data_IF_258114631258
#
_entry.id   IF_258114631258
#
_cell.length_a   1.000
_cell.length_b   1.000
_cell.length_c   1.000
_cell.angle_alpha   90.00
_cell.angle_beta   90.00
_cell.angle_gamma   90.00
#
_symmetry.space_group_name_H-M   'P 1'
#
loop_
_entity.id
_entity.type
_entity.pdbx_description
1 polymer ?
#
# COMPACT_ATOMS: atom_id res chain seq x y z
N UNK A 1 -28.68 2.35 33.27
CA UNK A 1 -28.74 3.27 31.55
C UNK A 1 -28.34 3.11 30.47
N UNK A 2 -29.32 2.65 29.75
CA UNK A 2 -29.26 2.44 28.20
C UNK A 2 -29.00 3.35 27.66
N UNK A 3 -27.47 4.12 27.25
CA UNK A 3 -26.80 5.13 26.37
C UNK A 3 -27.37 4.40 25.03
N UNK A 4 -28.24 5.16 24.28
CA UNK A 4 -28.57 4.38 22.51
C UNK A 4 -27.29 4.80 21.95
N UNK A 5 -26.80 4.33 21.11
CA UNK A 5 -25.70 5.11 20.21
C UNK A 5 -26.55 5.34 18.79
N UNK A 6 -26.39 6.43 17.87
CA UNK A 6 -26.96 6.96 17.52
C UNK A 6 -26.31 6.88 16.06
N UNK A 7 -26.60 5.81 15.09
CA UNK A 7 -25.60 5.67 13.94
C UNK A 7 -25.91 6.80 12.70
N UNK A 8 -25.23 7.83 12.77
CA UNK A 8 -25.02 8.66 11.62
C UNK A 8 -24.47 8.42 10.68
N UNK A 9 -25.39 8.44 9.60
CA UNK A 9 -25.17 7.99 7.82
C UNK A 9 -24.60 9.16 7.38
N UNK A 10 -23.09 8.90 7.18
CA UNK A 10 -22.34 10.15 6.59
C UNK A 10 -22.13 9.32 4.93
N UNK A 11 -23.53 10.19 4.12
CA UNK A 11 -22.94 9.98 2.84
C UNK A 11 -21.94 10.92 2.62
N UNK A 12 -20.67 10.47 1.95
CA UNK A 12 -19.94 11.45 1.04
C UNK A 12 -19.98 11.08 -0.22
N UNK A 13 -20.34 12.22 -0.97
CA UNK A 13 -20.42 11.96 -2.38
C UNK A 13 -19.20 13.16 -2.83
N UNK A 14 -18.09 12.49 -2.77
CA UNK A 14 -17.23 13.63 -3.38
C UNK A 14 -17.59 14.21 -5.44
N UNK A 15 -17.75 14.83 -5.88
CA UNK A 15 -18.05 15.39 -7.25
C UNK A 15 -16.59 15.57 -7.60
N UNK A 16 -15.65 14.74 -8.17
CA UNK A 16 -14.89 15.36 -8.83
C UNK A 16 -14.82 15.53 -10.23
N UNK A 17 -14.23 16.96 -10.79
CA UNK A 17 -14.41 17.64 -12.02
C UNK A 17 -13.66 17.13 -12.70
N UNK A 18 -14.31 16.50 -13.41
CA UNK A 18 -13.48 15.65 -14.92
C UNK A 18 -13.43 16.55 -16.22
N UNK A 19 -12.64 16.95 -16.95
CA UNK A 19 -13.03 17.56 -17.85
C UNK A 19 -12.85 16.85 -19.25
N UNK A 20 -13.55 17.75 -20.42
CA UNK A 20 -14.58 17.20 -21.34
C UNK A 20 -13.78 16.44 -22.26
N UNK A 21 -13.99 15.29 -22.34
CA UNK A 21 -13.69 14.54 -23.87
C UNK A 21 -14.81 13.48 -23.18
N UNK A 22 -15.33 13.35 -24.57
CA UNK A 22 -16.41 12.14 -24.84
C UNK A 22 -17.67 11.74 -23.81
N UNK A 23 -19.16 12.28 -23.96
CA UNK A 23 -19.96 12.03 -23.35
C UNK A 23 -20.35 10.38 -23.37
N UNK A 24 -19.73 9.90 -24.38
CA UNK A 24 -20.63 8.35 -24.68
C UNK A 24 -19.55 7.43 -23.78
N UNK A 25 -18.40 7.42 -23.98
CA UNK A 25 -17.41 7.01 -23.19
C UNK A 25 -17.49 7.51 -21.78
N UNK A 26 -17.88 8.64 -21.09
CA UNK A 26 -17.97 9.16 -20.20
C UNK A 26 -18.83 8.27 -19.23
N UNK A 27 -20.21 7.62 -20.17
CA UNK A 27 -21.32 7.09 -19.37
C UNK A 27 -21.34 5.31 -18.88
N UNK A 28 -20.52 5.21 -20.32
CA UNK A 28 -20.11 3.61 -19.92
C UNK A 28 -18.54 3.48 -18.58
N UNK A 29 -18.18 3.79 -19.14
CA UNK A 29 -17.66 3.86 -18.01
C UNK A 29 -17.97 4.08 -16.54
N UNK A 30 -19.08 5.25 -16.02
CA UNK A 30 -19.81 5.70 -15.21
C UNK A 30 -20.91 3.95 -14.67
N UNK A 31 -21.40 3.30 -15.49
CA UNK A 31 -22.20 2.23 -15.56
C UNK A 31 -21.41 1.55 -14.94
N UNK A 32 -20.26 1.07 -15.67
CA UNK A 32 -19.15 -0.09 -14.87
C UNK A 32 -18.55 0.13 -13.45
N UNK A 33 -18.61 1.21 -13.38
CA UNK A 33 -18.10 1.78 -11.56
C UNK A 33 -19.20 1.45 -10.76
N UNK A 34 -20.31 2.08 -10.97
CA UNK A 34 -21.59 1.54 -10.21
C UNK A 34 -21.61 -0.11 -10.07
N UNK A 35 -21.91 -0.79 -11.29
CA UNK A 35 -22.13 -1.99 -11.03
C UNK A 35 -20.68 -2.73 -10.39
N UNK A 36 -19.74 -2.44 -10.82
CA UNK A 36 -18.41 -3.41 -9.83
C UNK A 36 -18.70 -2.88 -8.22
N UNK A 37 -19.62 -1.49 -8.36
CA UNK A 37 -19.20 -1.08 -6.75
C UNK A 37 -20.88 -2.00 -6.24
N UNK A 38 -21.39 -2.29 -6.93
CA UNK A 38 -22.65 -2.64 -6.38
C UNK A 38 -22.22 -4.37 -6.30
N UNK A 39 -21.81 -5.17 -6.87
CA UNK A 39 -21.13 -6.33 -7.03
C UNK A 39 -20.23 -6.94 -5.59
N UNK A 40 -19.32 -5.74 -5.24
CA UNK A 40 -18.20 -5.68 -4.17
C UNK A 40 -19.30 -4.90 -2.67
N UNK A 41 -20.27 -4.52 -3.01
CA UNK A 41 -20.52 -4.00 -1.50
C UNK A 41 -21.22 -4.97 -1.06
N UNK A 42 -21.78 -6.44 -0.92
CA UNK A 42 -21.72 -7.64 0.07
C UNK A 42 -20.54 -7.62 0.53
N UNK A 43 -19.43 -8.29 0.13
CA UNK A 43 -17.68 -8.22 0.79
C UNK A 43 -17.09 -6.80 1.57
N UNK A 44 -17.68 -6.12 1.36
CA UNK A 44 -17.18 -4.66 1.65
C UNK A 44 -18.45 -5.01 3.53
N UNK A 45 -19.69 -4.92 3.12
CA UNK A 45 -20.48 -5.20 4.50
C UNK A 45 -20.49 -6.17 5.28
N UNK A 46 -19.29 -6.65 4.61
CA UNK A 46 -19.19 -8.29 5.90
C UNK A 46 -17.90 -8.00 5.84
N UNK A 47 -16.49 -7.44 5.40
CA UNK A 47 -15.53 -7.07 6.09
C UNK A 47 -15.69 -5.46 7.16
N UNK A 48 -16.40 -5.07 7.17
CA UNK A 48 -15.92 -4.12 7.83
C UNK A 48 -16.80 -4.53 9.32
N UNK A 49 -17.98 -5.48 9.35
CA UNK A 49 -18.40 -6.21 10.24
C UNK A 49 -17.33 -7.45 11.38
N UNK A 50 -16.76 -7.81 10.68
CA UNK A 50 -15.79 -8.83 11.00
C UNK A 50 -14.44 -7.58 11.61
N UNK A 51 -13.94 -6.37 10.77
CA UNK A 51 -13.02 -5.67 11.45
C UNK A 51 -13.54 -4.68 12.53
N UNK A 52 -14.40 -5.26 13.38
CA UNK A 52 -14.52 -4.43 14.34
C UNK A 52 -13.79 -3.80 15.51
N UNK A 53 -12.84 -4.77 15.56
CA UNK A 53 -11.55 -4.44 16.33
C UNK A 53 -10.10 -5.05 15.62
N UNK A 54 -9.31 -4.72 16.19
CA UNK A 54 -8.03 -4.84 15.01
C UNK A 54 -8.22 -6.89 15.23
N UNK A 55 -7.05 -6.90 13.87
CA UNK A 55 -6.76 -8.32 13.70
C UNK A 55 -5.54 -8.64 13.36
N UNK A 56 -4.68 -9.69 13.63
CA UNK A 56 -3.44 -10.14 13.21
C UNK A 56 -3.92 -10.24 11.82
N UNK A 57 -2.12 -10.43 10.95
CA UNK A 57 -1.70 -10.28 9.82
C UNK A 57 -2.74 -11.93 8.99
N UNK A 58 -2.43 -13.03 9.93
CA UNK A 58 -3.13 -14.13 10.03
C UNK A 58 -4.31 -14.39 10.33
N UNK A 59 -5.15 -14.08 11.28
CA UNK A 59 -6.54 -13.64 11.10
C UNK A 59 -7.14 -13.06 9.77
N UNK A 60 -6.25 -11.82 8.98
CA UNK A 60 -6.60 -11.21 7.91
C UNK A 60 -7.06 -12.62 7.11
N UNK A 61 -5.42 -13.03 6.92
CA UNK A 61 -5.61 -13.84 5.45
C UNK A 61 -6.42 -14.89 6.02
N UNK A 62 -6.72 -15.81 6.90
CA UNK A 62 -8.21 -16.42 7.15
C UNK A 62 -9.25 -16.38 6.90
N UNK A 63 -9.69 -14.93 7.32
CA UNK A 63 -10.90 -14.57 7.00
C UNK A 63 -10.76 -13.45 5.30
N UNK A 64 -9.47 -13.49 4.31
CA UNK A 64 -9.63 -13.11 3.42
C UNK A 64 -10.00 -14.89 2.57
N UNK A 65 -9.34 -15.53 2.67
CA UNK A 65 -9.79 -16.71 2.10
C UNK A 65 -11.27 -17.54 2.04
N UNK A 66 -11.81 -16.93 3.44
CA UNK A 66 -13.07 -17.01 3.60
C UNK A 66 -14.21 -16.41 2.47
N UNK A 67 -13.96 -15.30 2.56
CA UNK A 67 -14.95 -14.61 1.91
C UNK A 67 -14.52 -14.40 -0.17
N UNK A 68 -12.79 -14.91 0.08
CA UNK A 68 -12.91 -15.62 -1.82
C UNK A 68 -13.86 -16.63 -1.91
N UNK A 69 -13.83 -17.75 -1.23
CA UNK A 69 -14.62 -18.96 -1.14
C UNK A 69 -16.34 -18.39 -0.95
N UNK A 70 -16.63 -17.86 -0.26
CA UNK A 70 -18.18 -17.30 -0.43
C UNK A 70 -18.64 -16.26 -1.52
N UNK A 71 -17.47 -15.17 -2.01
CA UNK A 71 -18.37 -14.88 -3.09
C UNK A 71 -17.36 -14.78 -4.35
N UNK A 72 -17.07 -16.05 -4.02
CA UNK A 72 -16.75 -16.44 -5.57
C UNK A 72 -16.81 -15.81 -7.40
N UNK A 73 -18.50 -16.32 -6.77
CA UNK A 73 -18.91 -15.69 -7.93
C UNK A 73 -18.97 -14.37 -8.80
N UNK A 74 -19.00 -13.60 -7.31
CA UNK A 74 -18.86 -12.08 -7.75
C UNK A 74 -17.86 -11.84 -8.30
N UNK A 75 -17.09 -12.08 -7.43
CA UNK A 75 -15.35 -11.89 -8.02
C UNK A 75 -14.72 -12.52 -8.93
N UNK A 76 -15.02 -13.77 -9.44
CA UNK A 76 -15.28 -13.86 -11.22
C UNK A 76 -15.65 -13.01 -11.66
N UNK A 77 -16.43 -12.26 -12.08
CA UNK A 77 -17.27 -10.98 -12.54
C UNK A 77 -16.68 -9.82 -12.40
N UNK A 78 -16.74 -9.91 -11.65
CA UNK A 78 -15.40 -8.53 -11.42
C UNK A 78 -13.93 -8.31 -11.69
N UNK A 79 -13.42 -9.83 -11.82
CA UNK A 79 -12.35 -10.34 -12.20
C UNK A 79 -12.39 -9.63 -14.18
N UNK A 80 -13.57 -10.72 -14.53
CA UNK A 80 -13.53 -10.50 -16.14
C UNK A 80 -13.98 -8.99 -16.01
N UNK A 81 -14.62 -8.31 -15.28
CA UNK A 81 -14.81 -6.58 -15.97
C UNK A 81 -13.48 -5.90 -15.79
N UNK A 82 -12.48 -6.27 -15.19
CA UNK A 82 -11.24 -5.76 -14.92
C UNK A 82 -9.96 -6.12 -15.92
N UNK A 83 -10.04 -7.18 -16.33
CA UNK A 83 -9.51 -8.09 -17.61
C UNK A 83 -9.82 -7.19 -18.60
N UNK A 84 -11.47 -7.09 -19.32
CA UNK A 84 -11.38 -6.36 -19.95
C UNK A 84 -11.15 -5.07 -20.10
N UNK A 85 -11.54 -4.38 -19.10
CA UNK A 85 -11.15 -2.90 -18.89
C UNK A 85 -9.73 -2.53 -19.18
N UNK A 86 -8.73 -3.29 -18.69
CA UNK A 86 -7.26 -3.78 -18.48
C UNK A 86 -6.50 -3.94 -20.36
N UNK A 87 -7.80 -4.77 -20.51
CA UNK A 87 -6.99 -5.08 -21.82
C UNK A 87 -6.17 -6.34 -22.23
N UNK A 88 -5.86 -7.09 -20.77
CA UNK A 88 -5.46 -8.22 -20.47
C UNK A 88 -6.08 -9.08 -19.91
N UNK A 89 -5.40 -10.58 -19.95
CA UNK A 89 -6.04 -11.39 -19.32
C UNK A 89 -5.13 -12.35 -18.33
N UNK A 90 -5.68 -13.26 -17.63
CA UNK A 90 -5.20 -13.62 -16.56
C UNK A 90 -5.48 -15.07 -16.72
N UNK A 91 -4.65 -16.48 -16.67
CA UNK A 91 -5.27 -17.96 -16.59
C UNK A 91 -6.21 -18.14 -15.55
N UNK A 92 -6.91 -19.11 -15.22
CA UNK A 92 -7.67 -19.44 -14.27
C UNK A 92 -7.02 -19.32 -12.84
N UNK A 93 -5.87 -20.21 -12.93
CA UNK A 93 -4.82 -20.18 -11.63
C UNK A 93 -4.66 -18.73 -10.83
N UNK A 94 -4.32 -17.75 -12.89
CA UNK A 94 -4.23 -16.48 -11.57
C UNK A 94 -5.16 -16.02 -11.14
N UNK A 95 -6.51 -15.85 -11.91
CA UNK A 95 -7.61 -15.35 -11.41
C UNK A 95 -8.15 -15.45 -9.91
N UNK A 96 -7.98 -16.78 -9.19
CA UNK A 96 -8.25 -17.26 -8.27
C UNK A 96 -6.92 -16.61 -7.30
N UNK A 97 -5.73 -16.64 -7.82
CA UNK A 97 -5.09 -15.28 -6.84
C UNK A 97 -4.93 -14.11 -6.62
N UNK A 98 -5.30 -13.67 -8.00
CA UNK A 98 -5.94 -12.32 -7.80
C UNK A 98 -6.79 -12.39 -7.19
N UNK A 99 -8.04 -12.49 -6.73
CA UNK A 99 -8.97 -12.26 -6.15
C UNK A 99 -8.65 -12.59 -4.63
N UNK A 100 -8.13 -13.27 -4.11
CA UNK A 100 -7.55 -13.49 -3.29
C UNK A 100 -6.17 -11.99 -3.05
N UNK A 101 -5.83 -11.33 -3.81
CA UNK A 101 -5.14 -9.91 -3.82
C UNK A 101 -6.27 -9.01 -3.56
N UNK A 102 -7.28 -8.89 -4.03
CA UNK A 102 -8.22 -8.12 -4.07
C UNK A 102 -8.83 -7.90 -2.52
N UNK A 103 -9.18 -9.31 -2.28
CA UNK A 103 -9.76 -9.29 -0.86
C UNK A 103 -8.79 -9.16 0.07
N UNK A 104 -7.36 -9.47 0.30
CA UNK A 104 -6.53 -8.90 1.15
C UNK A 104 -6.58 -7.32 1.35
N UNK A 105 -6.01 -6.61 0.03
CA UNK A 105 -5.85 -5.47 -0.13
C UNK A 105 -6.66 -4.33 0.45
N UNK A 106 -8.10 -4.97 0.09
CA UNK A 106 -9.26 -4.75 0.85
C UNK A 106 -10.04 -4.43 2.48
N UNK A 107 -8.87 -5.70 2.67
CA UNK A 107 -9.30 -5.75 4.35
C UNK A 107 -8.35 -4.95 5.11
N UNK A 108 -6.85 -5.15 4.97
CA UNK A 108 -5.76 -3.92 5.28
C UNK A 108 -6.26 -2.40 5.12
N UNK A 109 -6.68 -2.08 3.72
CA UNK A 109 -7.19 -0.55 3.83
C UNK A 109 -8.78 -0.45 4.53
N UNK A 110 -9.53 -1.13 5.14
CA UNK A 110 -10.35 -1.06 6.29
C UNK A 110 -9.76 -1.20 7.82
N UNK A 111 -8.81 -2.61 7.70
CA UNK A 111 -7.95 -2.34 9.32
C UNK A 111 -7.22 -0.84 9.68
N UNK A 112 -6.26 -0.35 8.25
CA UNK A 112 -6.23 1.01 8.77
C UNK A 112 -6.53 2.72 8.96
N UNK A 113 -7.96 2.31 8.40
CA UNK A 113 -8.93 3.51 8.14
C UNK A 113 -9.57 3.16 9.76
N UNK A 114 -9.33 2.11 10.48
CA UNK A 114 -10.26 1.58 11.74
C UNK A 114 -9.16 1.78 12.39
N UNK A 115 -7.83 1.87 12.50
CA UNK A 115 -6.21 2.03 13.52
C UNK A 115 -6.75 3.18 14.21
N UNK A 116 -6.07 3.11 15.56
CA UNK A 116 -5.98 4.15 16.89
C UNK A 116 -6.41 5.60 15.84
N UNK A 117 -7.25 6.06 16.32
CA UNK A 117 -7.30 7.92 16.31
C UNK A 117 -7.27 8.06 17.32
N UNK A 118 -5.88 8.44 17.67
CA UNK A 118 -5.01 8.98 18.61
C UNK A 118 -5.72 10.38 19.30
N UNK A 119 -5.92 10.74 20.44
CA UNK A 119 -6.28 12.22 20.93
C UNK A 119 -4.95 13.08 21.13
N UNK A 120 -4.81 14.33 20.94
CA UNK A 120 -4.06 15.16 21.05
C UNK A 120 -2.52 14.94 20.48
N UNK A 121 -2.73 14.43 19.18
CA UNK A 121 -2.05 14.10 18.24
C UNK A 121 -1.28 15.37 17.26
N UNK A 122 -0.08 15.88 17.27
CA UNK A 122 0.62 16.21 16.17
C UNK A 122 0.89 15.81 14.95
N UNK A 123 0.38 16.85 13.64
CA UNK A 123 0.58 16.12 12.17
C UNK A 123 1.84 16.94 11.90
N UNK A 124 2.34 16.03 10.80
CA UNK A 124 3.56 16.67 10.04
C UNK A 124 3.07 16.24 9.04
N UNK A 125 3.13 16.61 7.82
CA UNK A 125 2.93 16.45 6.21
C UNK A 125 4.00 16.89 5.45
N UNK A 126 5.23 16.31 4.63
CA UNK A 126 6.56 16.27 4.14
C UNK A 126 6.43 15.76 2.70
N UNK A 127 6.69 16.75 1.52
CA UNK A 127 6.94 16.27 0.37
C UNK A 127 8.52 16.68 0.30
N UNK A 128 8.76 14.39 -0.44
CA UNK A 128 9.92 14.63 -0.86
C UNK A 128 10.96 16.00 -1.87
N UNK A 129 11.86 15.77 -1.40
CA UNK A 129 12.44 16.51 -2.84
C UNK A 129 13.70 16.51 -3.94
N UNK A 130 14.25 16.21 -4.58
CA UNK A 130 15.34 15.22 -5.20
C UNK A 130 16.73 16.72 -4.81
N UNK A 131 17.67 16.32 -4.20
CA UNK A 131 18.82 17.22 -3.61
C UNK A 131 19.91 16.68 -4.40
N UNK A 132 20.35 15.44 -5.01
CA UNK A 132 21.60 14.78 -5.56
C UNK A 132 21.11 13.86 -5.96
N UNK A 133 22.34 12.91 -6.64
CA UNK A 133 22.82 11.96 -6.86
C UNK A 133 24.23 11.60 -6.13
N UNK A 134 24.46 10.79 -5.52
CA UNK A 134 25.76 10.25 -5.12
C UNK A 134 26.22 8.98 -5.66
N UNK A 135 27.48 8.62 -6.23
CA UNK A 135 28.15 7.34 -6.42
C UNK A 135 29.28 7.45 -5.32
N UNK A 136 29.22 5.69 -4.91
CA UNK A 136 30.12 4.92 -4.42
C UNK A 136 30.72 3.94 -5.57
N UNK A 137 31.74 3.14 -5.22
CA UNK A 137 32.56 2.55 -6.18
C UNK A 137 31.75 1.06 -6.96
N UNK A 138 30.67 0.69 -5.85
CA UNK A 138 29.51 0.01 -6.62
C UNK A 138 28.54 0.17 -7.64
N UNK A 139 27.75 1.32 -6.86
CA UNK A 139 26.78 1.74 -7.04
C UNK A 139 26.32 3.51 -7.38
N UNK A 140 24.77 3.86 -7.57
CA UNK A 140 24.34 5.46 -8.08
C UNK A 140 23.38 5.34 -7.26
N UNK A 141 23.32 6.21 -6.55
CA UNK A 141 21.92 6.38 -5.22
C UNK A 141 21.71 7.89 -5.71
N UNK A 142 19.99 7.88 -6.09
CA UNK A 142 19.23 9.36 -5.88
C UNK A 142 19.20 9.49 -4.34
N UNK A 143 19.51 10.57 -3.84
CA UNK A 143 19.17 11.54 -2.83
C UNK A 143 17.89 12.21 -2.79
N UNK A 144 16.77 12.11 -1.96
CA UNK A 144 16.31 13.03 -1.84
C UNK A 144 16.02 13.56 -0.20
N UNK A 145 15.36 15.03 0.08
CA UNK A 145 15.24 15.90 0.79
C UNK A 145 13.52 15.52 1.45
N UNK A 146 13.37 15.44 2.56
CA UNK A 146 11.97 15.80 3.41
C UNK A 146 12.33 16.64 4.77
N UNK A 147 12.19 17.47 5.32
CA UNK A 147 12.15 18.27 6.01
C UNK A 147 11.29 17.86 7.19
N UNK A 148 11.00 16.95 8.11
CA UNK A 148 10.61 16.73 9.22
C UNK A 148 10.77 17.66 10.82
N UNK A 149 10.34 18.29 11.63
CA UNK A 149 10.62 18.45 12.74
C UNK A 149 11.21 17.69 13.99
N UNK A 150 12.07 18.73 14.67
CA UNK A 150 13.09 17.80 15.36
C UNK A 150 11.71 17.42 16.56
N UNK A 151 10.84 18.07 16.45
CA UNK A 151 9.80 17.97 17.75
C UNK A 151 9.06 16.33 17.35
N UNK A 152 9.63 15.55 16.46
CA UNK A 152 8.84 14.48 16.04
C UNK A 152 9.66 13.54 16.74
N UNK A 153 9.31 12.43 17.82
CA UNK A 153 10.19 11.54 18.35
C UNK A 153 10.52 10.39 17.47
N UNK A 154 11.23 9.60 17.94
CA UNK A 154 12.14 8.68 17.25
C UNK A 154 11.78 8.75 15.95
N UNK A 155 12.85 9.85 15.28
CA UNK A 155 12.82 10.56 14.02
C UNK A 155 13.76 8.61 13.04
N UNK A 156 12.84 8.80 11.68
CA UNK A 156 13.57 7.71 10.76
C UNK A 156 14.21 8.58 9.72
N UNK A 157 15.62 8.41 9.80
CA UNK A 157 16.04 9.58 8.53
C UNK A 157 16.43 8.88 7.26
N UNK A 158 16.52 7.67 7.22
CA UNK A 158 16.80 6.86 5.75
C UNK A 158 15.55 6.33 5.61
N UNK A 159 14.83 6.19 4.55
CA UNK A 159 13.86 5.38 3.99
C UNK A 159 14.47 5.30 2.29
N UNK A 160 14.53 3.82 2.22
CA UNK A 160 14.91 2.87 1.11
C UNK A 160 13.94 2.47 0.10
N UNK A 161 14.03 2.84 -1.20
CA UNK A 161 13.12 1.75 -1.89
C UNK A 161 14.54 1.05 -3.24
N UNK A 162 14.18 0.25 -3.81
CA UNK A 162 14.98 -0.22 -4.33
C UNK A 162 14.49 0.49 -6.35
N UNK A 163 15.48 0.66 -6.58
CA UNK A 163 15.68 1.04 -8.00
C UNK A 163 14.36 0.54 -9.14
N UNK A 164 13.78 -0.64 -9.86
CA UNK A 164 13.42 -0.95 -10.17
C UNK A 164 11.41 -0.37 -9.97
N UNK A 165 11.28 -0.12 -8.44
CA UNK A 165 10.26 0.23 -8.33
C UNK A 165 9.90 1.60 -8.57
N UNK A 166 11.51 2.56 -8.38
CA UNK A 166 11.05 4.06 -8.51
C UNK A 166 11.09 4.01 -10.04
N UNK A 167 12.31 3.66 -11.06
CA UNK A 167 12.64 3.73 -12.22
C UNK A 167 12.12 2.79 -13.34
N UNK A 168 11.32 1.91 -13.41
CA UNK A 168 10.97 0.58 -13.59
C UNK A 168 11.94 -0.11 -13.88
N UNK A 169 11.88 -1.11 -14.88
CA UNK A 169 12.76 -2.31 -15.51
C UNK A 169 12.21 -3.66 -15.19
N UNK A 170 13.17 -4.44 -16.16
CA UNK A 170 13.25 -6.19 -15.92
C UNK A 170 14.89 -6.49 -15.13
N UNK A 171 14.21 -8.07 -14.36
CA UNK A 171 15.24 -8.57 -13.95
C UNK A 171 15.10 -9.31 -12.92
N UNK A 172 15.60 -10.02 -11.93
CA UNK A 172 15.72 -10.66 -10.93
C UNK A 172 16.23 -10.28 -9.75
N UNK A 173 15.43 -10.42 -8.52
CA UNK A 173 15.62 -10.10 -7.10
C UNK A 173 16.77 -11.04 -6.46
N UNK A 174 17.01 -10.99 -5.19
CA UNK A 174 17.96 -11.85 -4.75
C UNK A 174 17.13 -13.26 -4.07
N UNK A 175 16.10 -13.58 -4.61
CA UNK A 175 15.65 -15.17 -3.86
C UNK A 175 15.25 -15.77 -5.66
N UNK A 176 16.09 -15.09 -6.81
CA UNK A 176 15.26 -15.35 -8.13
C UNK A 176 14.17 -15.69 -8.88
N UNK A 177 13.49 -14.34 -7.98
CA UNK A 177 12.16 -14.17 -8.26
C UNK A 177 12.12 -13.13 -9.74
N UNK A 178 11.68 -13.33 -10.93
CA UNK A 178 11.94 -12.44 -11.98
C UNK A 178 10.69 -11.22 -11.89
N UNK A 179 11.29 -9.95 -12.19
CA UNK A 179 9.76 -8.49 -12.11
C UNK A 179 10.37 -7.94 -13.64
N UNK A 180 9.24 -7.28 -13.79
CA UNK A 180 8.91 -6.46 -15.01
C UNK A 180 8.65 -5.72 -14.96
N UNK A 181 8.58 -4.24 -14.31
CA UNK A 181 8.33 -2.76 -13.82
C UNK A 181 8.24 -1.77 -14.45
N UNK A 182 7.11 -1.14 -14.51
CA UNK A 182 7.28 0.58 -15.15
C UNK A 182 8.02 1.26 -14.28
N UNK A 183 7.91 0.83 -13.18
CA UNK A 183 8.08 1.95 -12.15
C UNK A 183 7.41 3.55 -12.04
N UNK A 184 7.90 4.34 -11.60
CA UNK A 184 7.06 6.07 -11.42
C UNK A 184 6.35 6.12 -9.84
N UNK A 185 6.75 4.61 -9.04
CA UNK A 185 6.54 4.30 -7.47
C UNK A 185 7.22 5.12 -6.58
N UNK A 186 7.69 6.20 -7.04
CA UNK A 186 8.22 7.00 -6.34
C UNK A 186 7.63 7.18 -4.76
N UNK A 187 8.15 7.07 -3.64
CA UNK A 187 7.77 7.84 -2.38
C UNK A 187 7.62 9.55 -2.39
N UNK A 188 6.21 10.10 -2.44
CA UNK A 188 6.39 11.35 -3.03
C UNK A 188 6.06 12.40 -1.81
N UNK A 189 5.46 11.56 -0.46
CA UNK A 189 4.83 12.63 0.87
C UNK A 189 4.74 11.16 2.27
N UNK A 190 5.26 11.67 2.83
CA UNK A 190 5.29 11.56 4.33
C UNK A 190 4.68 12.10 5.29
N UNK A 191 3.49 11.59 6.30
CA UNK A 191 2.80 11.83 7.16
C UNK A 191 3.51 11.32 8.58
N UNK A 192 3.57 11.93 9.48
CA UNK A 192 3.92 11.45 10.69
C UNK A 192 3.08 12.29 12.00
N UNK A 193 2.69 11.51 12.49
CA UNK A 193 1.11 11.86 13.25
C UNK A 193 1.61 11.27 14.56
N UNK A 194 1.85 12.37 16.00
CA UNK A 194 2.78 11.41 16.91
C UNK A 194 2.57 12.41 18.23
N UNK A 195 2.92 11.66 19.12
CA UNK A 195 2.28 12.29 20.46
C UNK A 195 4.20 12.43 21.26
N UNK A 196 3.97 12.47 22.35
CA UNK A 196 5.61 12.45 23.56
C UNK A 196 6.06 11.23 22.92
N UNK A 197 5.86 10.18 22.69
CA UNK A 197 6.26 8.59 23.22
C UNK A 197 5.58 7.70 21.96
N UNK A 198 5.10 8.28 20.88
CA UNK A 198 4.31 7.81 19.60
C UNK A 198 4.44 7.95 18.40
N UNK A 199 5.05 7.08 17.83
CA UNK A 199 4.92 8.00 16.10
C UNK A 199 4.07 7.10 15.17
N UNK A 200 2.45 7.37 14.31
CA UNK A 200 2.55 6.99 13.27
C UNK A 200 3.22 7.49 11.89
N UNK A 201 4.20 6.50 10.97
CA UNK A 201 4.57 7.54 9.57
C UNK A 201 3.44 6.50 8.87
N UNK A 202 3.10 7.12 7.68
CA UNK A 202 2.15 7.71 6.65
C UNK A 202 3.05 7.61 5.99
N UNK A 203 3.17 6.51 5.01
CA UNK A 203 3.99 6.52 3.23
C UNK A 203 3.51 7.13 2.22
N UNK A 204 3.26 7.43 1.43
CA UNK A 204 2.30 7.64 -0.22
C UNK A 204 3.34 7.81 -0.99
N UNK A 205 3.06 6.67 -1.93
CA UNK A 205 3.79 5.97 -2.97
C UNK A 205 2.92 6.46 -4.31
N UNK A 206 3.71 6.86 -5.19
CA UNK A 206 2.58 6.92 -6.68
C UNK A 206 2.04 5.70 -7.27
N UNK A 207 2.35 4.57 -7.25
CA UNK A 207 1.55 3.65 -7.52
C UNK A 207 1.95 2.51 -6.22
N UNK A 208 1.15 1.25 -7.11
CA UNK A 208 1.84 -0.46 -6.38
C UNK A 208 2.01 -1.61 -7.62
N UNK A 209 3.01 -1.24 -8.19
CA UNK A 209 3.40 -2.08 -9.37
C UNK A 209 3.75 -3.27 -8.88
N UNK A 210 3.02 -4.29 -9.16
CA UNK A 210 2.81 -5.70 -9.41
C UNK A 210 4.00 -5.71 -10.13
N UNK A 211 4.78 -7.31 -10.22
CA UNK A 211 6.36 -7.75 -10.58
C UNK A 211 5.46 -7.81 -12.23
N UNK A 212 4.82 -8.12 -12.69
CA UNK A 212 3.96 -8.91 -13.82
C UNK A 212 3.00 -7.68 -14.47
N UNK A 213 3.56 -7.52 -15.95
CA UNK A 213 2.55 -6.41 -16.41
C UNK A 213 1.15 -6.42 -16.36
N UNK A 214 0.93 -7.89 -16.67
CA UNK A 214 -0.63 -8.00 -16.43
C UNK A 214 -0.97 -7.75 -15.74
N UNK A 215 -0.50 -8.67 -14.55
CA UNK A 215 -1.27 -8.43 -13.29
C UNK A 215 -1.36 -6.67 -12.99
N UNK A 216 -0.47 -6.11 -13.01
CA UNK A 216 0.02 -4.85 -12.90
C UNK A 216 -1.01 -3.91 -13.04
N UNK A 217 -1.71 -4.33 -14.53
CA UNK A 217 -2.94 -3.21 -15.14
C UNK A 217 -4.36 -3.75 -15.11
N UNK A 218 -4.17 -5.09 -14.49
CA UNK A 218 -6.12 -5.02 -13.78
C UNK A 218 -5.65 -5.04 -12.48
N UNK A 219 -4.72 -4.79 -11.46
CA UNK A 219 -4.98 -4.62 -10.20
C UNK A 219 -5.12 -2.98 -10.50
N UNK A 220 -4.47 -2.22 -11.12
CA UNK A 220 -4.34 -0.56 -11.29
C UNK A 220 -5.40 -0.03 -11.67
N UNK A 221 -6.55 -1.42 -12.57
CA UNK A 221 -7.97 -0.87 -12.88
C UNK A 221 -8.67 -0.93 -11.78
N UNK A 222 -8.88 -2.13 -11.20
CA UNK A 222 -9.50 -2.04 -9.70
C UNK A 222 -9.31 -0.74 -8.88
N UNK A 223 -8.09 -0.44 -8.37
CA UNK A 223 -7.54 0.44 -7.65
C UNK A 223 -7.98 2.10 -8.41
N UNK A 224 -8.33 2.41 -9.41
CA UNK A 224 -8.61 3.64 -10.14
C UNK A 224 -10.05 3.26 -9.83
N UNK A 225 -10.83 2.14 -9.95
CA UNK A 225 -12.22 1.96 -10.55
C UNK A 225 -12.89 1.84 -8.75
N UNK A 226 -12.99 1.27 -7.91
CA UNK A 226 -12.82 1.00 -6.47
C UNK A 226 -12.78 2.01 -5.41
N UNK A 227 -10.65 2.68 -5.38
CA UNK A 227 -10.57 3.52 -4.63
C UNK A 227 -10.29 4.98 -5.16
N UNK A 228 -10.24 5.19 -6.51
CA UNK A 228 -10.27 6.65 -7.51
C UNK A 228 -8.97 6.83 -7.37
N UNK A 229 -7.85 5.78 -7.31
CA UNK A 229 -6.74 6.13 -7.12
C UNK A 229 -5.46 5.18 -7.40
N UNK A 230 -4.26 5.09 -7.61
CA UNK A 230 -3.43 3.89 -7.70
C UNK A 230 -2.48 3.96 -6.20
N UNK A 231 -2.05 5.50 -6.38
CA UNK A 231 -0.98 5.85 -5.45
C UNK A 231 -1.34 4.57 -4.30
N UNK A 232 0.03 3.68 -3.79
CA UNK A 232 -0.04 3.27 -1.89
C UNK A 232 0.15 3.95 -1.09
N UNK A 233 -0.27 3.64 -0.50
CA UNK A 233 -0.34 4.47 1.73
C UNK A 233 -0.08 2.97 2.18
N UNK A 234 0.99 3.30 2.92
CA UNK A 234 1.47 2.44 3.78
C UNK A 234 1.87 2.94 5.48
N UNK A 235 1.35 2.14 6.66
CA UNK A 235 1.87 2.81 7.59
C UNK A 235 2.27 2.21 8.46
N UNK A 236 3.33 2.27 9.30
CA UNK A 236 3.69 1.81 10.89
C UNK A 236 4.04 2.69 11.95
N UNK A 237 3.98 2.09 13.11
CA UNK A 237 4.35 2.47 14.54
C UNK A 237 5.50 2.41 15.02
N UNK A 238 5.80 3.87 15.51
CA UNK A 238 7.57 3.62 16.25
C UNK A 238 6.86 3.62 18.01
N UNK A 239 6.24 3.22 19.00
CA UNK A 239 6.14 3.41 20.22
C UNK A 239 7.58 2.77 21.20
N UNK A 240 7.42 3.85 22.25
CA UNK A 240 8.21 2.92 23.63
C UNK A 240 9.53 2.35 23.12
N UNK A 241 10.40 2.83 22.08
CA UNK A 241 11.65 2.38 21.07
C UNK A 241 11.55 1.56 20.68
N UNK A 242 10.13 0.79 20.52
CA UNK A 242 10.29 -0.19 19.39
C UNK A 242 9.55 0.41 17.90
N UNK A 243 9.64 -0.72 16.66
CA UNK A 243 9.00 -0.33 15.21
C UNK A 243 7.97 -1.07 15.22
N UNK A 244 6.99 -0.77 15.29
CA UNK A 244 5.94 -2.03 14.86
C UNK A 244 5.25 -1.78 13.05
N UNK A 245 5.59 -2.87 12.48
CA UNK A 245 5.38 -3.27 11.17
C UNK A 245 4.00 -4.26 11.81
N UNK A 246 3.06 -3.80 11.24
CA UNK A 246 1.67 -4.93 12.12
C UNK A 246 0.91 -4.57 10.54
N UNK A 247 0.86 -5.95 10.14
CA UNK A 247 0.26 -6.34 8.33
C UNK A 247 1.14 -5.30 7.49
N UNK A 248 2.54 -4.80 7.53
CA UNK A 248 3.09 -3.97 6.93
C UNK A 248 5.00 -4.70 6.85
N UNK A 249 4.90 -5.71 7.38
CA UNK A 249 6.40 -6.24 7.43
C UNK A 249 6.66 -7.04 6.27
N UNK A 250 8.00 -7.29 5.78
CA UNK A 250 8.07 -7.74 4.32
C UNK A 250 8.06 -9.40 4.26
N UNK A 251 7.63 -10.22 5.36
CA UNK A 251 7.91 -11.21 5.66
C UNK A 251 8.80 -12.11 5.15
N UNK A 252 10.03 -11.84 5.61
CA UNK A 252 11.56 -12.31 5.32
C UNK A 252 10.80 -12.55 3.51
N UNK A 253 10.27 -11.54 2.17
CA UNK A 253 10.35 -11.85 1.44
C UNK A 253 11.31 -10.52 0.17
N UNK A 254 11.16 -11.25 -0.91
CA UNK A 254 12.37 -10.24 -1.87
C UNK A 254 11.35 -9.55 -2.88
N UNK A 255 12.13 -8.63 -3.41
CA UNK A 255 11.07 -7.69 -4.35
C UNK A 255 9.92 -8.22 -5.23
N UNK A 256 10.20 -9.16 -5.99
CA UNK A 256 9.38 -9.80 -6.72
C UNK A 256 8.69 -10.93 -6.19
N UNK A 257 8.40 -11.20 -5.22
CA UNK A 257 7.75 -12.16 -4.24
C UNK A 257 6.12 -11.49 -4.75
N UNK A 258 5.59 -12.77 -4.99
CA UNK A 258 3.99 -12.25 -5.55
C UNK A 258 3.14 -12.98 -4.53
N UNK A 259 3.30 -13.41 -3.04
CA UNK A 259 2.64 -14.18 -2.23
C UNK A 259 2.91 -13.73 -0.97
N UNK A 260 1.95 -13.91 0.06
CA UNK A 260 2.20 -13.95 1.68
C UNK A 260 3.62 -13.00 2.01
N UNK A 261 3.16 -11.70 1.47
CA UNK A 261 4.59 -10.70 1.60
C UNK A 261 4.06 -9.59 2.92
N UNK A 262 2.65 -9.50 3.34
CA UNK A 262 2.50 -8.94 4.70
C UNK A 262 2.08 -9.73 5.86
N UNK A 263 2.89 -9.23 6.83
CA UNK A 263 3.07 -10.18 8.45
C UNK A 263 3.32 -9.23 9.41
N UNK A 264 3.84 -9.46 10.47
CA UNK A 264 3.90 -8.43 11.69
C UNK A 264 5.10 -8.41 12.45
N UNK A 265 5.68 -7.58 12.86
CA UNK A 265 7.13 -7.91 12.91
C UNK A 265 7.62 -6.43 14.02
N UNK A 266 7.73 -6.84 14.66
CA UNK A 266 8.70 -5.89 16.14
C UNK A 266 10.00 -5.60 15.82
N UNK A 267 10.78 -4.79 15.96
CA UNK A 267 12.13 -4.81 15.43
C UNK A 267 12.44 -3.25 17.35
N UNK A 268 13.96 -2.97 17.18
CA UNK A 268 14.29 -2.35 17.98
C UNK A 268 14.49 -0.72 17.12
N UNK A 269 13.94 0.09 17.75
CA UNK A 269 14.13 1.50 17.36
C UNK A 269 16.02 1.85 17.50
N UNK A 270 16.13 2.21 16.87
CA UNK A 270 17.64 2.71 17.18
C UNK A 270 17.64 4.72 16.31
N UNK A 271 18.35 5.61 16.86
CA UNK A 271 18.44 6.87 16.26
C UNK A 271 19.22 6.71 14.97
N UNK A 272 19.61 5.67 14.59
CA UNK A 272 20.15 5.23 13.06
C UNK A 272 19.50 4.31 12.13
N UNK A 273 17.87 3.60 12.77
CA UNK A 273 17.55 3.30 11.59
C UNK A 273 16.77 3.44 10.15
N UNK A 274 17.35 2.72 9.96
CA UNK A 274 16.61 2.72 8.24
C UNK A 274 15.63 1.89 7.97
N UNK A 275 14.58 2.42 7.20
CA UNK A 275 13.57 1.39 6.57
C UNK A 275 13.77 1.22 5.09
N UNK A 276 13.38 -0.10 4.95
CA UNK A 276 13.56 -0.32 3.19
C UNK A 276 11.89 -0.31 3.35
N UNK A 277 11.67 0.45 2.28
CA UNK A 277 9.86 0.53 1.91
C UNK A 277 9.24 0.09 0.67
N UNK A 278 10.39 -0.61 0.74
CA UNK A 278 10.08 -1.86 -1.05
C UNK A 278 10.86 -2.76 -1.23
N UNK A 279 11.14 -3.60 0.60
CA UNK A 279 11.61 -4.72 0.58
C UNK A 279 10.65 -5.43 -0.88
N UNK A 280 9.60 -5.65 -0.79
CA UNK A 280 8.62 -6.05 -1.27
C UNK A 280 7.56 -5.01 -2.49
N UNK A 281 7.28 -5.34 -3.93
CA UNK A 281 6.80 -4.39 -4.99
C UNK A 281 5.57 -4.00 -4.01
N UNK A 282 4.60 -4.57 -3.49
CA UNK A 282 3.84 -3.71 -2.61
C UNK A 282 4.02 -3.11 -1.42
N UNK A 283 5.15 -2.45 -1.24
CA UNK A 283 5.77 -1.71 -0.26
C UNK A 283 5.80 -2.09 0.94
N UNK A 284 5.77 -3.61 1.15
CA UNK A 284 6.43 -4.40 2.35
C UNK A 284 7.48 -3.81 3.04
N UNK A 285 7.75 -3.38 4.06
CA UNK A 285 8.63 -2.87 4.59
C UNK A 285 9.52 -3.58 6.11
N UNK A 286 10.42 -3.60 6.29
CA UNK A 286 11.42 -4.13 7.10
C UNK A 286 12.59 -3.10 7.45
N UNK A 287 13.14 -3.10 8.97
CA UNK A 287 14.50 -2.70 8.93
C UNK A 287 16.05 -3.02 8.58
N UNK A 288 15.78 -4.27 7.50
CA UNK A 288 16.82 -5.42 7.14
C UNK A 288 16.60 -5.58 5.36
N UNK A 289 17.84 -4.95 4.58
CA UNK A 289 17.61 -5.04 3.50
C UNK A 289 17.46 -6.77 2.67
N UNK A 290 16.45 -6.86 2.07
CA UNK A 290 15.84 -8.37 1.60
C UNK A 290 16.46 -8.21 0.08
N UNK A 291 16.68 -7.59 -0.29
CA UNK A 291 17.40 -6.94 -1.89
C UNK A 291 18.25 -6.74 -1.76
N UNK A 292 19.99 -7.12 -1.42
CA UNK A 292 21.23 -6.24 -1.38
C UNK A 292 21.72 -6.14 -2.43
N UNK A 293 22.04 -6.90 -3.49
CA UNK A 293 22.15 -6.53 -5.11
C UNK A 293 21.29 -5.86 -5.90
N UNK A 294 19.93 -5.42 -5.57
CA UNK A 294 19.72 -4.98 -6.45
C UNK A 294 19.70 -2.80 -5.68
N UNK A 295 20.13 -2.38 -6.63
CA UNK A 295 20.24 -0.56 -6.90
C UNK A 295 18.99 -0.18 -5.68
N UNK A 296 19.69 1.14 -5.08
CA UNK A 296 18.60 1.65 -3.98
C UNK A 296 18.61 3.17 -4.00
N UNK A 297 17.28 3.38 -4.13
CA UNK A 297 17.25 5.22 -4.26
C UNK A 297 16.89 5.25 -2.36
N UNK A 298 17.79 6.38 -2.03
CA UNK A 298 17.51 6.75 -0.61
C UNK A 298 16.60 8.06 -0.61
N UNK A 299 15.83 7.86 0.65
CA UNK A 299 15.05 9.27 0.85
C UNK A 299 15.47 9.84 2.51
N UNK A 300 16.42 10.65 2.39
CA UNK A 300 16.48 11.27 3.78
C UNK A 300 16.16 12.28 4.53
N UNK A 301 15.45 12.24 5.21
CA UNK A 301 14.61 13.30 6.09
C UNK A 301 15.56 13.62 7.27
N UNK A 302 15.34 14.86 7.05
CA UNK A 302 16.46 15.97 7.81
C UNK A 302 15.17 16.44 9.01
N UNK A 303 15.90 16.34 10.18
CA UNK A 303 15.25 16.69 11.39
C UNK A 303 15.66 18.18 12.15
N UNK A 304 15.00 19.24 11.81
CA UNK A 304 14.87 20.47 11.64
C UNK A 304 14.99 21.21 13.62
#
# INVERSE_FOLDING_TARGET
>A
MKKALVIGICLLIVVGIVGVVSGETNKENKNEIIELKRLFQPIDSEARRYLVDERSSEELNIFAKYLVKKYDKCLDVITDKLEKIAGKSLTQKEKEKFKYLLIREYLSKIDQELGLKLTNTSKEIVKLVPIGTFRDSQYSYKIYYAPLSSSVPYPIYYWIQVYPDVYGGKGTDDAGNRYDVNGDNNLYQVSAEYTTNYVKYTLYFKDEDHPDPTWDAIYDAWRKLWYGRIEDIESFTVENGVINFDDIWDNDKTYAEWWGQHGDKTRDYTSNTAVYISNVWNHAMDTLDKNPSMNKVWWYISWS
#
